data_IF_658323274595
#
_entry.id   IF_658323274595
#
_cell.length_a   1.000
_cell.length_b   1.000
_cell.length_c   1.000
_cell.angle_alpha   90.00
_cell.angle_beta   90.00
_cell.angle_gamma   90.00
#
_symmetry.space_group_name_H-M   'P 1'
#
loop_
_entity.id
_entity.type
_entity.pdbx_description
1 polymer ?
#
# COMPACT_ATOMS: atom_id res chain seq x y z
N UNK A 1 0.67 -18.43 -9.48
CA UNK A 1 0.54 -16.70 -9.77
C UNK A 1 1.19 -16.10 -8.67
N UNK A 2 1.86 -15.15 -9.93
CA UNK A 2 3.19 -14.56 -8.78
C UNK A 2 2.62 -13.73 -8.15
N UNK A 3 2.45 -12.94 -6.88
CA UNK A 3 2.03 -12.50 -5.76
C UNK A 3 3.05 -10.84 -5.29
N UNK A 4 2.57 -10.12 -5.67
CA UNK A 4 3.62 -8.99 -4.52
C UNK A 4 2.92 -8.11 -4.02
N UNK A 5 3.39 -7.95 -2.26
CA UNK A 5 2.54 -7.42 -1.18
C UNK A 5 3.36 -5.92 -1.30
N UNK A 6 2.42 -4.95 -2.23
CA UNK A 6 2.51 -3.37 -2.32
C UNK A 6 2.29 -2.84 -1.10
N UNK A 7 3.30 -1.72 -0.43
CA UNK A 7 2.97 -1.15 0.38
C UNK A 7 3.00 0.45 0.12
N UNK A 8 2.22 1.24 -0.04
CA UNK A 8 2.27 2.87 -0.50
C UNK A 8 2.24 3.44 0.46
N UNK A 9 3.15 4.59 0.38
CA UNK A 9 3.30 6.21 1.42
C UNK A 9 3.04 5.64 2.86
N UNK A 10 3.61 4.86 3.29
CA UNK A 10 3.70 4.56 4.92
C UNK A 10 4.98 5.60 5.22
N UNK A 11 4.81 6.30 5.30
CA UNK A 11 5.99 7.08 5.54
C UNK A 11 6.29 7.97 6.94
N UNK A 12 6.95 8.43 7.35
CA UNK A 12 7.02 8.66 8.71
C UNK A 12 6.76 10.08 9.35
N UNK A 13 6.67 11.09 8.34
CA UNK A 13 5.92 12.16 8.46
C UNK A 13 4.42 11.91 8.75
N UNK A 14 3.88 11.02 7.50
CA UNK A 14 2.36 10.61 7.60
C UNK A 14 1.82 10.02 8.53
N UNK A 15 2.67 8.96 9.26
CA UNK A 15 2.38 8.46 10.43
C UNK A 15 2.37 9.35 11.82
N UNK A 16 3.73 9.99 11.95
CA UNK A 16 3.98 11.19 13.17
C UNK A 16 2.11 11.96 12.85
N UNK A 17 1.78 12.01 11.50
CA UNK A 17 0.48 13.14 11.64
C UNK A 17 -1.08 12.26 11.92
N UNK A 18 -0.65 11.60 12.64
CA UNK A 18 -1.23 10.64 13.66
C UNK A 18 -2.79 10.14 12.88
N UNK A 19 -2.77 9.40 11.65
CA UNK A 19 -3.81 8.87 10.56
C UNK A 19 -4.91 8.07 11.74
N UNK A 20 -6.38 7.72 11.00
CA UNK A 20 -6.99 6.78 11.41
C UNK A 20 -6.73 5.61 11.99
N UNK A 21 -6.31 4.86 12.97
CA UNK A 21 -6.91 3.80 13.69
C UNK A 21 -5.24 3.50 13.32
N UNK A 22 -4.59 4.48 13.48
CA UNK A 22 -2.76 4.10 13.32
C UNK A 22 -2.11 3.24 14.22
N UNK A 23 -2.64 2.89 15.30
CA UNK A 23 -1.96 1.97 16.08
C UNK A 23 -2.40 0.59 15.39
N UNK A 24 -3.67 -0.26 15.44
CA UNK A 24 -4.18 -1.16 14.42
C UNK A 24 -3.67 -1.24 13.06
N UNK A 25 -3.81 -0.20 12.47
CA UNK A 25 -3.18 -0.16 10.87
C UNK A 25 -1.27 -0.57 10.54
N UNK A 26 -0.83 -0.13 12.10
CA UNK A 26 0.39 -0.47 11.56
C UNK A 26 0.33 -2.13 12.36
N UNK A 27 -0.35 -2.65 13.57
CA UNK A 27 0.19 -3.69 13.46
C UNK A 27 -0.39 -4.97 12.38
N UNK A 28 -1.81 -4.61 11.76
CA UNK A 28 -2.32 -5.27 10.41
C UNK A 28 -0.78 -5.59 9.63
N UNK A 29 -0.03 -4.23 9.08
CA UNK A 29 1.03 -3.74 8.08
C UNK A 29 1.62 -4.63 8.52
N UNK A 30 2.23 -4.75 9.92
CA UNK A 30 3.34 -5.63 10.58
C UNK A 30 3.15 -7.02 10.30
N UNK A 31 2.01 -7.58 10.32
CA UNK A 31 1.20 -9.25 10.56
C UNK A 31 1.56 -9.40 8.70
N UNK A 32 1.52 -8.65 7.71
CA UNK A 32 1.28 -8.72 6.41
C UNK A 32 3.02 -9.27 5.44
N UNK A 33 3.45 -7.99 6.21
CA UNK A 33 5.01 -7.95 5.97
C UNK A 33 5.69 -9.22 6.55
N UNK A 34 5.51 -9.66 7.79
CA UNK A 34 5.92 -11.02 8.56
C UNK A 34 5.47 -12.26 7.31
N UNK A 35 4.13 -12.53 7.19
CA UNK A 35 3.58 -13.22 6.75
C UNK A 35 4.23 -13.56 5.09
N UNK A 36 4.89 -12.34 4.41
CA UNK A 36 5.17 -11.82 3.02
C UNK A 36 6.89 -12.18 3.18
N UNK A 37 7.75 -12.22 4.55
CA UNK A 37 9.49 -12.45 4.14
C UNK A 37 8.81 -14.26 5.05
N UNK A 38 8.21 -15.10 5.68
CA UNK A 38 7.78 -16.15 5.46
C UNK A 38 7.55 -17.40 4.74
N UNK A 39 6.99 -16.54 4.04
CA UNK A 39 6.25 -17.05 2.50
C UNK A 39 6.82 -17.21 1.14
N UNK A 40 8.24 -15.92 1.40
CA UNK A 40 9.09 -15.64 0.30
C UNK A 40 8.32 -14.86 -0.87
N UNK A 41 7.16 -14.25 -0.33
CA UNK A 41 6.38 -13.07 -1.27
C UNK A 41 7.21 -12.36 -1.17
N UNK A 42 7.29 -11.32 -2.66
CA UNK A 42 8.39 -10.59 -2.76
C UNK A 42 7.20 -9.31 -2.20
N UNK A 43 8.03 -8.35 -1.25
CA UNK A 43 7.49 -6.76 -0.97
C UNK A 43 8.02 -5.66 -1.62
N UNK A 44 7.28 -4.74 -1.87
CA UNK A 44 7.23 -3.63 -2.70
C UNK A 44 7.26 -2.33 -2.02
N UNK A 45 8.04 -1.36 -2.09
CA UNK A 45 7.15 -0.15 -1.54
C UNK A 45 7.21 0.96 -2.54
N UNK A 46 6.26 2.01 -2.24
CA UNK A 46 6.39 3.35 -2.50
C UNK A 46 6.71 4.09 -1.97
N UNK A 47 7.24 5.12 -2.07
CA UNK A 47 7.24 6.30 -1.39
C UNK A 47 6.66 7.76 -2.00
N UNK A 48 5.73 8.78 -1.79
CA UNK A 48 5.41 9.88 -2.25
C UNK A 48 6.92 11.26 -2.16
N UNK A 49 6.98 11.54 -3.01
CA UNK A 49 8.00 12.62 -3.07
C UNK A 49 7.18 14.24 -3.17
N UNK A 50 6.86 14.79 -2.06
CA UNK A 50 6.07 16.21 -2.50
C UNK A 50 6.56 17.28 -2.78
N UNK A 51 7.84 16.85 -3.57
CA UNK A 51 9.10 18.03 -3.75
C UNK A 51 9.50 19.08 -3.26
N UNK A 52 10.20 19.91 -3.35
CA UNK A 52 10.73 20.92 -2.78
C UNK A 52 10.28 22.26 -1.50
N UNK A 53 10.31 21.96 -0.57
CA UNK A 53 9.28 22.82 0.35
C UNK A 53 8.21 21.69 1.21
N UNK A 54 8.05 20.54 0.80
CA UNK A 54 7.12 19.55 1.71
C UNK A 54 8.15 18.63 2.59
N UNK A 55 7.28 18.67 3.29
CA UNK A 55 7.60 17.51 4.59
C UNK A 55 8.21 15.76 4.42
N UNK A 56 7.19 15.78 2.90
CA UNK A 56 8.20 14.62 1.84
C UNK A 56 8.71 14.79 1.11
N UNK A 57 9.59 16.02 1.06
CA UNK A 57 10.05 16.19 -0.36
C UNK A 57 11.60 15.22 0.41
N UNK A 58 12.54 14.68 -1.15
CA UNK A 58 12.88 13.58 -1.37
C UNK A 58 14.18 13.82 -0.21
N UNK A 59 14.59 12.83 0.28
CA UNK A 59 15.88 12.87 1.58
C UNK A 59 15.34 13.54 2.86
N UNK A 60 14.26 13.89 2.68
CA UNK A 60 13.74 14.80 4.23
C UNK A 60 13.76 13.63 5.04
N UNK A 61 13.55 13.78 6.02
CA UNK A 61 13.77 12.50 7.30
C UNK A 61 11.84 12.20 7.16
N UNK A 62 10.99 13.32 6.88
CA UNK A 62 9.55 12.81 7.19
C UNK A 62 9.30 11.85 5.94
N UNK A 63 9.84 12.22 4.38
CA UNK A 63 9.75 11.01 3.29
C UNK A 63 10.17 9.83 3.84
N UNK A 64 10.91 8.93 4.34
CA UNK A 64 11.50 8.44 4.49
C UNK A 64 10.59 7.22 5.37
N UNK A 65 10.56 6.08 5.33
CA UNK A 65 9.53 4.78 5.19
C UNK A 65 9.55 4.78 6.85
N UNK A 66 8.28 4.48 7.56
CA UNK A 66 8.34 4.46 8.72
C UNK A 66 9.10 2.89 9.57
N UNK A 67 9.61 3.72 10.79
CA UNK A 67 10.55 3.25 11.42
C UNK A 67 10.38 1.78 11.40
N UNK A 68 9.34 1.25 11.75
CA UNK A 68 8.97 -0.06 12.01
C UNK A 68 9.06 -1.03 10.59
N UNK A 69 8.69 -0.74 9.07
CA UNK A 69 8.71 -1.60 8.54
C UNK A 69 10.04 -1.96 8.06
N UNK A 70 11.52 -1.16 8.18
CA UNK A 70 12.41 -2.01 7.71
C UNK A 70 12.53 -2.84 6.91
N UNK A 71 12.66 -2.42 6.04
CA UNK A 71 12.50 -2.72 4.45
C UNK A 71 14.16 -3.44 4.95
N UNK A 72 14.33 -5.45 3.61
CA UNK A 72 15.21 -5.93 3.66
C UNK A 72 16.17 -5.05 2.32
N UNK A 73 17.35 -5.42 2.31
CA UNK A 73 18.25 -4.47 1.56
C UNK A 73 18.31 -4.56 -0.06
N UNK A 74 17.22 -6.65 -0.12
CA UNK A 74 17.13 -6.56 -1.47
C UNK A 74 15.63 -6.62 -2.32
N UNK A 75 14.90 -5.88 -1.04
CA UNK A 75 13.26 -5.39 -0.96
C UNK A 75 13.38 -3.76 -2.06
N UNK A 76 12.46 -3.67 -3.18
CA UNK A 76 12.34 -2.64 -4.02
C UNK A 76 11.73 -1.35 -3.15
N UNK A 77 12.37 0.34 -3.35
CA UNK A 77 11.66 0.96 -2.99
C UNK A 77 11.76 1.93 -4.11
N UNK A 78 9.83 2.33 -4.68
CA UNK A 78 9.97 3.47 -5.92
C UNK A 78 9.61 4.50 -5.30
N UNK A 79 10.01 5.91 -5.92
CA UNK A 79 9.21 7.25 -5.50
C UNK A 79 8.56 7.40 -7.06
N UNK A 80 7.48 8.11 -6.02
CA UNK A 80 6.41 8.88 -6.98
C UNK A 80 6.00 10.42 -6.67
N UNK A 81 5.79 11.02 -7.53
CA UNK A 81 5.19 12.28 -7.59
C UNK A 81 3.67 12.43 -7.87
N UNK A 82 3.20 11.66 -8.03
CA UNK A 82 1.35 11.72 -8.69
C UNK A 82 0.84 10.59 -7.37
N UNK A 83 -0.22 10.75 -7.19
CA UNK A 83 -1.48 9.64 -7.03
C UNK A 83 -1.32 8.37 -6.89
N UNK A 84 -1.47 7.83 -8.27
CA UNK A 84 -0.60 7.10 -8.71
C UNK A 84 0.93 5.86 -8.15
N UNK A 85 1.12 5.12 -8.11
CA UNK A 85 2.08 4.63 -7.50
C UNK A 85 2.45 4.26 -8.62
N UNK A 86 1.97 3.87 -10.11
CA UNK A 86 2.46 3.54 -11.68
C UNK A 86 2.75 4.51 -12.46
N UNK A 87 2.18 5.91 -12.21
CA UNK A 87 2.53 6.66 -13.36
C UNK A 87 3.95 7.36 -13.17
N UNK A 88 4.42 7.28 -14.17
CA UNK A 88 6.22 7.51 -14.21
C UNK A 88 6.75 7.51 -12.85
N UNK A 89 6.72 6.10 -12.54
CA UNK A 89 8.10 5.43 -11.79
C UNK A 89 8.28 3.83 -12.40
N UNK A 90 8.07 3.74 -13.07
CA UNK A 90 8.59 2.32 -13.92
C UNK A 90 8.38 1.09 -12.68
N UNK A 91 6.55 1.06 -11.90
CA UNK A 91 6.70 -0.18 -10.98
C UNK A 91 6.12 -1.08 -12.20
N UNK A 92 4.83 -0.51 -13.10
CA UNK A 92 4.24 -1.56 -13.57
C UNK A 92 5.46 -2.24 -14.73
N UNK A 93 6.43 -1.61 -15.14
CA UNK A 93 7.30 -2.58 -15.93
C UNK A 93 8.14 -3.82 -15.15
N UNK A 94 8.45 -2.61 -14.16
CA UNK A 94 9.33 -3.76 -12.95
C UNK A 94 7.95 -4.99 -12.86
N UNK A 95 7.04 -5.04 -12.40
CA UNK A 95 6.17 -5.75 -11.55
C UNK A 95 6.00 -7.09 -12.82
N UNK A 96 5.52 -6.40 -14.54
CA UNK A 96 5.80 -6.94 -15.11
C UNK A 96 6.66 -8.08 -15.84
N UNK A 97 8.13 -7.40 -15.80
CA UNK A 97 9.41 -8.34 -16.13
C UNK A 97 9.32 -9.28 -14.96
N UNK A 98 8.74 -9.15 -13.76
CA UNK A 98 9.22 -9.85 -12.92
C UNK A 98 7.62 -11.03 -12.78
N UNK A 99 6.69 -11.35 -13.84
CA UNK A 99 5.92 -12.35 -14.23
C UNK A 99 4.48 -12.12 -13.02
N UNK A 100 4.24 -10.93 -12.66
CA UNK A 100 3.62 -10.87 -11.25
C UNK A 100 2.35 -10.45 -11.90
N UNK A 101 1.34 -10.84 -11.18
CA UNK A 101 -0.25 -11.08 -11.81
C UNK A 101 -1.15 -10.83 -10.66
N UNK A 102 -0.25 -10.70 -9.40
CA UNK A 102 -1.50 -10.53 -8.15
C UNK A 102 -0.75 -9.45 -7.12
N UNK A 103 -1.76 -8.40 -6.68
CA UNK A 103 -1.40 -7.47 -5.77
C UNK A 103 -2.01 -7.53 -4.53
N UNK A 104 -1.13 -7.40 -3.56
CA UNK A 104 -1.73 -7.49 -2.13
C UNK A 104 -1.47 -6.03 -1.89
N UNK A 105 -2.59 -4.61 -2.03
CA UNK A 105 -2.18 -3.41 -1.63
C UNK A 105 -2.69 -3.11 -0.34
N UNK A 106 -1.47 -2.32 0.55
CA UNK A 106 -1.56 -1.66 1.51
C UNK A 106 -1.12 -0.26 1.66
N UNK A 107 -1.25 0.75 2.67
CA UNK A 107 -0.43 2.00 2.74
C UNK A 107 -1.99 3.13 3.22
N UNK A 108 -1.34 4.25 2.69
CA UNK A 108 -2.26 5.34 2.61
C UNK A 108 -1.59 6.28 1.57
N UNK A 109 -3.04 7.36 1.11
CA UNK A 109 -4.31 7.24 2.18
C UNK A 109 -4.92 6.84 1.07
N UNK A 110 -5.90 5.78 2.10
CA UNK A 110 -6.86 5.41 1.43
C UNK A 110 -7.70 6.23 0.17
N UNK A 111 -8.41 7.41 0.02
CA UNK A 111 -9.20 7.71 -0.83
C UNK A 111 -8.60 8.56 -1.79
N UNK A 112 -6.83 8.52 -1.65
CA UNK A 112 -6.06 8.93 -2.69
C UNK A 112 -5.07 8.43 -3.40
N UNK A 113 -3.59 7.93 -3.01
CA UNK A 113 -2.89 7.43 -3.22
C UNK A 113 -3.26 5.61 -3.04
N UNK A 114 -3.95 5.07 -2.36
CA UNK A 114 -4.50 3.61 -2.34
C UNK A 114 -5.75 3.58 -3.45
N UNK A 115 -6.22 4.48 -3.15
CA UNK A 115 -7.98 3.92 -4.63
C UNK A 115 -6.98 4.15 -5.76
N UNK A 116 -6.07 5.39 -6.21
CA UNK A 116 -6.16 5.50 -7.97
C UNK A 116 -4.97 4.64 -8.06
N UNK A 117 -4.45 3.91 -6.81
CA UNK A 117 -3.06 2.63 -7.19
C UNK A 117 -3.91 1.52 -7.33
N UNK A 118 -5.42 1.43 -6.80
CA UNK A 118 -6.16 0.10 -6.67
C UNK A 118 -6.78 0.06 -8.08
N UNK A 119 -7.25 1.06 -9.01
CA UNK A 119 -7.72 1.55 -10.05
C UNK A 119 -7.06 1.16 -11.35
N UNK A 120 -5.92 1.52 -10.95
CA UNK A 120 -4.74 1.65 -11.81
C UNK A 120 -3.90 -0.07 -11.98
N UNK A 121 -3.74 -0.28 -10.95
CA UNK A 121 -3.49 -1.78 -10.68
C UNK A 121 -4.61 -2.98 -11.89
N UNK A 122 -5.94 -2.61 -11.44
CA UNK A 122 -6.71 -3.62 -12.33
C UNK A 122 -6.81 -2.98 -13.88
N UNK A 123 -6.65 -1.66 -13.75
CA UNK A 123 -6.65 -1.49 -15.60
C UNK A 123 -5.75 -1.92 -16.40
N UNK A 124 -4.26 -2.39 -15.26
CA UNK A 124 -3.15 -2.68 -16.32
C UNK A 124 -3.36 -4.62 -15.83
N UNK A 125 -4.51 -4.76 -15.59
CA UNK A 125 -4.79 -6.69 -15.32
C UNK A 125 -4.20 -7.01 -14.52
N UNK A 126 -3.78 -6.46 -13.42
CA UNK A 126 -3.47 -7.47 -12.24
C UNK A 126 -4.54 -7.84 -11.48
N UNK A 127 -5.38 -8.72 -10.76
CA UNK A 127 -5.61 -9.12 -9.52
C UNK A 127 -5.37 -8.60 -8.30
N UNK A 128 -6.05 -7.58 -7.75
CA UNK A 128 -6.04 -6.84 -7.09
C UNK A 128 -7.15 -7.12 -5.66
N UNK A 129 -6.40 -7.13 -4.62
CA UNK A 129 -6.85 -7.62 -3.41
C UNK A 129 -6.03 -6.45 -1.85
N UNK A 130 -7.24 -6.05 -1.21
CA UNK A 130 -7.23 -5.09 -0.35
C UNK A 130 -7.48 -5.46 1.18
N UNK A 131 -6.73 -5.97 1.86
CA UNK A 131 -6.86 -6.07 3.07
C UNK A 131 -7.55 -5.20 4.34
N UNK A 132 -9.07 -5.99 4.37
CA UNK A 132 -9.74 -4.93 5.52
C UNK A 132 -8.45 -4.56 6.76
N UNK A 133 -8.88 -3.21 6.94
CA UNK A 133 -7.63 -2.20 8.49
C UNK A 133 -6.16 -2.51 7.90
N UNK A 134 -5.88 -2.82 6.65
CA UNK A 134 -4.21 -2.29 6.18
C UNK A 134 -4.11 -1.24 5.37
N UNK A 135 -5.57 -0.21 5.38
CA UNK A 135 -5.32 0.92 4.70
C UNK A 135 -6.01 2.40 5.83
N UNK A 136 -5.32 3.67 5.91
CA UNK A 136 -5.21 4.37 6.48
C UNK A 136 -5.37 5.83 5.96
N UNK A 137 -5.68 6.88 6.90
CA UNK A 137 -6.27 7.94 6.26
C UNK A 137 -6.64 9.23 7.26
N UNK A 138 -6.49 10.05 6.58
CA UNK A 138 -6.90 11.36 7.53
C UNK A 138 -8.51 11.56 7.53
N UNK A 139 -9.22 12.58 8.62
CA UNK A 139 -10.51 12.88 8.64
C UNK A 139 -10.36 13.74 7.72
N UNK A 140 -11.72 14.36 6.98
CA UNK A 140 -11.95 15.57 6.49
C UNK A 140 -13.25 16.14 6.95
N UNK A 141 -13.60 17.12 6.30
CA UNK A 141 -14.87 18.08 6.70
C UNK A 141 -16.18 17.29 6.67
N UNK A 142 -16.38 16.40 5.74
CA UNK A 142 -17.09 15.60 5.59
C UNK A 142 -17.42 14.31 6.61
N UNK A 143 -16.44 13.31 6.27
CA UNK A 143 -16.19 12.22 7.23
C UNK A 143 -14.85 12.17 8.42
N UNK A 144 -15.06 10.73 9.21
CA UNK A 144 -14.01 10.77 10.09
C UNK A 144 -12.87 9.82 8.81
N UNK A 145 -11.86 9.57 9.63
CA UNK A 145 -10.91 8.59 8.45
C UNK A 145 -11.08 7.21 8.76
N UNK A 146 -12.02 6.93 9.88
CA UNK A 146 -12.26 5.52 10.23
C UNK A 146 -13.71 4.95 8.86
N UNK A 147 -14.45 6.41 8.84
CA UNK A 147 -15.38 6.03 8.42
C UNK A 147 -15.38 6.10 6.75
N UNK A 148 -14.09 7.07 6.35
CA UNK A 148 -13.56 6.82 4.65
C UNK A 148 -13.07 5.41 4.66
N UNK A 149 -12.31 5.21 5.36
CA UNK A 149 -11.22 3.71 5.24
C UNK A 149 -12.66 2.54 4.92
N UNK A 150 -13.63 2.73 6.03
CA UNK A 150 -15.29 1.66 5.65
C UNK A 150 -15.48 2.05 4.71
N UNK A 151 -16.25 3.14 4.10
CA UNK A 151 -17.01 3.51 2.75
C UNK A 151 -15.84 2.88 1.54
N UNK A 152 -14.67 2.98 1.87
CA UNK A 152 -13.96 2.41 0.41
C UNK A 152 -13.33 1.00 0.32
N UNK A 153 -13.61 0.12 1.22
CA UNK A 153 -13.18 -1.10 1.31
C UNK A 153 -14.82 -1.79 1.46
N UNK A 154 -16.39 -1.12 1.63
CA UNK A 154 -17.60 -1.77 1.43
C UNK A 154 -18.23 -1.19 0.13
N UNK A 155 -17.93 -0.22 -0.53
CA UNK A 155 -18.78 0.35 -1.55
C UNK A 155 -18.16 0.71 -2.44
N UNK A 156 -16.54 1.17 -2.45
CA UNK A 156 -15.73 1.60 -3.65
C UNK A 156 -14.91 0.42 -4.25
N UNK A 157 -14.19 -0.33 -3.71
CA UNK A 157 -13.41 -1.18 -3.48
C UNK A 157 -14.04 -2.86 -3.96
N UNK A 158 -15.49 -2.70 -4.83
CA UNK A 158 -15.52 -4.30 -5.01
C UNK A 158 -15.55 -4.93 -6.35
N UNK A 159 -15.67 -5.84 -6.60
CA UNK A 159 -15.61 -7.09 -7.79
C UNK A 159 -16.40 -5.95 -8.87
N UNK A 160 -15.71 -6.01 -10.04
CA UNK A 160 -14.44 -6.46 -10.47
C UNK A 160 -13.44 -5.80 -10.05
N UNK A 161 -13.15 -4.38 -9.58
CA UNK A 161 -12.19 -3.84 -9.06
C UNK A 161 -11.12 -3.85 -8.58
N UNK A 162 -11.69 -4.37 -6.98
CA UNK A 162 -10.81 -5.53 -6.41
C UNK A 162 -11.65 -6.09 -5.03
N UNK A 163 -10.85 -7.13 -4.58
CA UNK A 163 -11.51 -7.53 -3.39
C UNK A 163 -10.99 -7.29 -2.00
N UNK A 164 -11.95 -6.63 -1.19
CA UNK A 164 -11.53 -6.24 0.59
C UNK A 164 -11.36 -7.83 1.18
N UNK A 165 -10.34 -8.52 1.84
CA UNK A 165 -10.29 -9.71 2.06
C UNK A 165 -9.97 -9.13 3.48
N UNK A 166 -10.38 -10.39 4.30
CA UNK A 166 -9.68 -10.20 5.41
C UNK A 166 -8.09 -10.57 5.79
N UNK A 167 -7.64 -10.51 7.09
CA UNK A 167 -6.13 -10.11 7.45
C UNK A 167 -5.75 -11.44 7.40
N UNK A 168 -6.48 -12.75 7.78
CA UNK A 168 -6.09 -13.85 7.75
C UNK A 168 -6.11 -14.62 6.30
N UNK A 169 -6.63 -14.29 5.15
CA UNK A 169 -7.07 -14.42 3.93
C UNK A 169 -5.75 -13.81 3.02
N UNK A 170 -5.37 -12.63 3.60
CA UNK A 170 -4.62 -12.02 3.04
C UNK A 170 -2.87 -12.58 3.23
N UNK A 171 -2.86 -13.17 4.41
CA UNK A 171 -1.31 -14.06 5.38
C UNK A 171 -1.22 -15.53 4.36
N UNK A 172 -2.46 -16.19 4.25
CA UNK A 172 -2.43 -17.08 3.71
C UNK A 172 -2.06 -17.13 2.30
N UNK A 173 -2.73 -15.86 1.44
CA UNK A 173 -2.61 -15.72 0.45
C UNK A 173 -0.76 -15.22 -0.12
N UNK A 174 0.18 -14.65 1.09
CA UNK A 174 1.57 -13.79 1.14
C UNK A 174 2.25 -14.97 1.09
N UNK A 175 1.46 -16.53 1.94
CA UNK A 175 2.27 -17.48 2.21
C UNK A 175 2.59 -18.69 1.14
N UNK A 176 1.40 -18.41 0.56
CA UNK A 176 1.68 -19.72 -0.52
C UNK A 176 3.00 -19.87 -1.34
N UNK A 177 3.62 -20.44 -1.45
CA UNK A 177 5.09 -20.68 -2.34
C UNK A 177 4.26 -21.12 -3.67
N UNK A 178 4.80 -20.75 -4.58
CA UNK A 178 4.49 -20.66 -5.98
C UNK A 178 5.66 -21.71 -6.36
#
# INVERSE_FOLDING_TARGET
MKTVLLVIDVQQALIDDNPANKDTFLVNLKLLLDAAHEGGTEVVYVRHDGGEGDVLAYGEPGWQLERSLKPRAEERIFDKRFGSAFLKTGLNEYLTSQGVTRLIICGMQTEYCIDTSVKTAFEHGYEVFVPSGSTTTYANPFLSGEKLVYYYERMIWNEPLARVIDQEEAIRLLQVKE
#
